data_IF_931533788032
#
_entry.id   IF_931533788032
#
_cell.length_a   1.000
_cell.length_b   1.000
_cell.length_c   1.000
_cell.angle_alpha   90.00
_cell.angle_beta   90.00
_cell.angle_gamma   90.00
#
_symmetry.space_group_name_H-M   'P 1'
#
loop_
_entity.id
_entity.type
_entity.pdbx_description
1 polymer ?
#
# COMPACT_ATOMS: atom_id res chain seq x y z
N UNK A 1 10.56 5.56 -12.36
CA UNK A 1 10.79 4.51 -12.25
C UNK A 1 9.96 3.56 -12.32
N UNK A 2 9.81 2.44 -12.61
CA UNK A 2 8.55 1.23 -13.56
C UNK A 2 9.10 0.33 -12.09
N UNK A 3 8.38 -0.63 -11.93
CA UNK A 3 7.81 -1.36 -11.07
C UNK A 3 6.54 -2.90 -11.67
N UNK A 4 6.99 -3.63 -11.91
CA UNK A 4 5.99 -5.06 -11.63
C UNK A 4 6.19 -5.95 -10.67
N UNK A 5 5.26 -6.25 -10.51
CA UNK A 5 4.93 -7.21 -9.17
C UNK A 5 4.68 -8.57 -10.05
N UNK A 6 4.94 -10.21 -9.64
CA UNK A 6 4.82 -11.29 -10.56
C UNK A 6 4.52 -12.68 -9.25
N UNK A 7 4.07 -13.19 -9.66
CA UNK A 7 3.81 -15.00 -8.44
C UNK A 7 5.19 -15.04 -8.65
N UNK A 8 5.76 -15.73 -7.08
CA UNK A 8 6.81 -15.94 -7.03
C UNK A 8 7.22 -17.99 -7.97
N UNK A 9 6.41 -18.21 -8.48
CA UNK A 9 6.48 -19.44 -8.97
C UNK A 9 6.96 -19.12 -10.56
N UNK A 10 6.66 -17.43 -11.09
CA UNK A 10 7.36 -17.49 -11.84
C UNK A 10 8.67 -16.88 -11.82
N UNK A 11 9.33 -16.77 -10.69
CA UNK A 11 10.58 -15.95 -10.36
C UNK A 11 11.49 -16.39 -11.36
N UNK A 12 11.63 -17.44 -11.57
CA UNK A 12 12.87 -18.30 -12.09
C UNK A 12 12.91 -17.94 -13.35
N UNK A 13 11.87 -17.52 -14.24
CA UNK A 13 11.61 -17.19 -15.43
C UNK A 13 11.98 -15.52 -16.08
N UNK A 14 11.41 -15.02 -14.71
CA UNK A 14 11.76 -13.48 -14.94
C UNK A 14 13.53 -13.41 -14.57
N UNK A 15 13.89 -14.13 -13.71
CA UNK A 15 15.61 -13.83 -13.22
C UNK A 15 16.27 -14.28 -14.61
N UNK A 16 15.97 -14.90 -15.33
CA UNK A 16 16.69 -15.23 -16.37
C UNK A 16 16.31 -14.28 -17.85
N UNK A 17 15.78 -12.84 -18.14
CA UNK A 17 16.30 -11.57 -18.31
C UNK A 17 14.78 -10.84 -17.65
N UNK A 18 15.03 -10.40 -16.87
CA UNK A 18 14.04 -9.06 -15.83
C UNK A 18 13.65 -8.36 -16.94
N UNK A 19 14.63 -7.54 -17.65
CA UNK A 19 14.27 -6.43 -18.41
C UNK A 19 13.14 -7.17 -19.93
N UNK A 20 13.28 -8.14 -20.44
CA UNK A 20 12.33 -8.91 -21.21
C UNK A 20 10.73 -8.97 -20.93
N UNK A 21 11.38 -9.25 -19.42
CA UNK A 21 9.94 -9.67 -18.29
C UNK A 21 9.18 -8.19 -18.51
N UNK A 22 9.88 -7.63 -17.91
CA UNK A 22 9.27 -5.99 -17.35
C UNK A 22 8.72 -5.55 -18.56
N UNK A 23 9.31 -5.60 -19.86
CA UNK A 23 8.93 -4.79 -21.46
C UNK A 23 7.79 -5.61 -21.47
N UNK A 24 7.66 -6.75 -21.25
CA UNK A 24 6.30 -7.67 -21.90
C UNK A 24 5.16 -7.40 -21.17
N UNK A 25 5.56 -7.71 -19.84
CA UNK A 25 4.24 -7.56 -18.65
C UNK A 25 3.89 -5.44 -19.04
N UNK A 26 4.04 -4.61 -18.93
CA UNK A 26 4.12 -3.40 -19.43
C UNK A 26 3.19 -3.09 -20.47
N UNK A 27 3.40 -4.15 -21.73
CA UNK A 27 2.47 -4.45 -23.02
C UNK A 27 1.31 -4.80 -22.85
N UNK A 28 0.61 -5.40 -21.63
CA UNK A 28 -0.32 -5.71 -21.09
C UNK A 28 -1.39 -4.65 -20.74
N UNK A 29 -0.58 -3.60 -20.06
CA UNK A 29 -1.22 -2.38 -19.35
C UNK A 29 -1.44 -1.03 -20.19
N UNK A 30 -2.31 -1.15 -21.51
CA UNK A 30 -2.17 0.11 -22.36
C UNK A 30 -1.22 0.64 -23.41
N UNK A 31 -1.36 1.93 -23.28
CA UNK A 31 0.48 2.41 -23.51
C UNK A 31 1.88 1.94 -23.27
N UNK A 32 1.55 1.58 -22.02
CA UNK A 32 2.37 1.62 -21.12
C UNK A 32 3.83 0.49 -21.78
N UNK A 33 3.81 -0.22 -22.76
CA UNK A 33 4.80 -0.81 -23.27
C UNK A 33 5.66 0.40 -24.50
N UNK A 34 4.62 0.97 -24.92
CA UNK A 34 5.45 2.29 -26.17
C UNK A 34 5.72 2.57 -25.38
N UNK A 35 5.50 3.21 -24.34
CA UNK A 35 6.00 4.06 -23.41
C UNK A 35 7.50 3.65 -23.03
N UNK A 36 7.46 3.01 -22.18
CA UNK A 36 8.79 1.96 -21.91
C UNK A 36 9.71 1.66 -23.70
N UNK A 37 9.26 1.41 -24.76
CA UNK A 37 10.36 1.76 -25.61
C UNK A 37 10.61 2.48 -25.60
N UNK A 38 10.16 3.76 -25.67
CA UNK A 38 10.58 4.83 -26.05
C UNK A 38 11.51 5.42 -25.05
N UNK A 39 11.58 4.55 -24.22
CA UNK A 39 12.14 5.42 -22.89
C UNK A 39 13.38 4.92 -23.09
N UNK A 40 14.56 6.10 -22.22
CA UNK A 40 16.22 5.81 -22.04
C UNK A 40 16.21 4.41 -20.87
N UNK A 41 16.88 3.39 -20.76
CA UNK A 41 17.10 2.95 -19.28
C UNK A 41 17.89 3.30 -18.94
N UNK A 42 17.92 3.70 -17.71
CA UNK A 42 19.51 4.22 -16.80
C UNK A 42 19.86 3.36 -16.14
N UNK A 43 19.43 2.10 -15.84
CA UNK A 43 20.15 1.64 -15.01
C UNK A 43 20.03 0.09 -15.28
N UNK A 44 20.11 -0.95 -14.63
CA UNK A 44 20.21 -2.42 -14.97
C UNK A 44 18.81 -2.66 -14.23
N UNK A 45 17.65 -2.97 -14.79
CA UNK A 45 16.62 -4.05 -14.39
C UNK A 45 16.98 -4.63 -13.00
N UNK A 46 16.10 -4.72 -11.92
CA UNK A 46 16.81 -5.71 -10.14
C UNK A 46 15.27 -6.04 -10.16
N UNK A 47 15.10 -7.29 -10.30
CA UNK A 47 13.99 -8.22 -9.56
C UNK A 47 14.59 -8.88 -8.15
N UNK A 48 13.66 -8.61 -7.24
CA UNK A 48 13.76 -9.93 -6.09
C UNK A 48 12.58 -10.91 -5.64
N UNK A 49 12.57 -11.77 -5.03
CA UNK A 49 11.48 -12.56 -4.67
C UNK A 49 11.75 -12.74 -3.16
N UNK A 50 12.30 -12.16 -2.18
CA UNK A 50 11.87 -11.54 -0.94
C UNK A 50 11.46 -10.10 -1.02
N UNK A 51 10.19 -10.26 -0.45
CA UNK A 51 10.02 -9.02 -0.64
C UNK A 51 8.85 -9.31 0.89
N UNK A 52 9.59 -9.70 2.41
CA UNK A 52 9.10 -9.11 3.58
C UNK A 52 7.70 -8.22 3.47
N UNK A 53 6.43 -9.00 4.22
CA UNK A 53 5.52 -8.15 4.85
C UNK A 53 5.74 -8.10 6.42
N UNK A 54 5.60 -7.45 6.96
CA UNK A 54 5.79 -7.53 8.13
C UNK A 54 5.60 -6.26 9.36
N UNK A 55 5.03 -6.29 10.39
CA UNK A 55 5.76 -5.40 11.44
C UNK A 55 6.14 -6.08 12.77
N UNK A 56 6.99 -4.80 12.93
CA UNK A 56 7.72 -4.73 14.17
C UNK A 56 6.81 -4.01 15.49
N UNK A 57 7.22 -4.17 16.65
CA UNK A 57 7.23 -3.04 17.67
C UNK A 57 7.91 -1.87 17.24
N UNK A 58 7.24 -0.58 17.79
CA UNK A 58 8.22 0.20 17.00
C UNK A 58 8.63 0.62 18.27
N UNK A 59 9.32 0.65 19.14
CA UNK A 59 9.88 1.20 20.25
C UNK A 59 10.34 0.15 21.54
N UNK A 60 11.48 0.19 22.29
CA UNK A 60 12.01 -0.02 23.83
C UNK A 60 12.67 0.88 24.18
N UNK A 61 13.13 0.31 25.37
CA UNK A 61 13.86 1.05 26.35
C UNK A 61 15.36 1.44 25.20
N UNK A 62 15.54 3.02 25.33
CA UNK A 62 16.04 3.36 24.13
C UNK A 62 16.42 3.52 22.93
N UNK A 63 15.66 3.21 22.28
CA UNK A 63 15.38 3.12 20.69
C UNK A 63 13.43 2.86 20.16
N UNK A 64 13.63 3.61 18.88
CA UNK A 64 12.53 3.60 18.22
C UNK A 64 12.61 3.31 16.90
N UNK A 65 11.68 2.52 15.97
CA UNK A 65 11.81 2.44 14.54
C UNK A 65 10.81 3.07 13.84
N UNK A 66 11.06 3.60 12.49
CA UNK A 66 10.13 4.55 12.12
C UNK A 66 10.74 4.01 10.41
N UNK A 67 9.63 4.51 9.71
CA UNK A 67 9.39 3.41 7.72
C UNK A 67 9.86 2.32 7.82
N UNK A 68 10.20 1.49 6.87
CA UNK A 68 10.56 0.56 6.46
C UNK A 68 11.38 -0.70 7.97
N UNK A 69 12.18 0.02 8.87
CA UNK A 69 12.41 -0.58 10.03
C UNK A 69 11.80 -0.83 10.88
N UNK A 70 10.41 -0.13 11.21
CA UNK A 70 9.08 -1.08 11.61
C UNK A 70 8.40 -1.33 10.81
N UNK A 71 8.08 -0.86 9.71
CA UNK A 71 6.93 -1.56 8.98
C UNK A 71 7.59 -1.94 7.62
N UNK A 72 7.58 -2.87 6.74
CA UNK A 72 7.84 -3.12 5.55
C UNK A 72 6.52 -4.10 4.79
N UNK A 73 5.98 -3.45 3.87
CA UNK A 73 5.01 -3.98 3.18
C UNK A 73 5.56 -3.79 1.43
N UNK A 74 4.84 -4.92 0.76
CA UNK A 74 4.76 -5.02 -0.61
C UNK A 74 4.46 -3.33 -1.60
N UNK A 75 5.61 -3.16 -2.07
CA UNK A 75 5.65 -1.95 -3.20
C UNK A 75 4.34 -2.05 -3.86
N UNK A 76 3.47 -3.10 -4.29
CA UNK A 76 2.03 -3.14 -4.92
C UNK A 76 1.42 -1.68 -4.49
N UNK A 77 1.28 -0.92 -3.75
CA UNK A 77 0.02 0.47 -3.22
C UNK A 77 0.95 1.52 -3.11
N UNK A 78 2.40 1.57 -3.48
CA UNK A 78 2.91 2.74 -3.58
C UNK A 78 3.01 3.28 -1.91
N UNK A 79 2.63 2.39 -1.16
CA UNK A 79 2.21 3.71 0.48
C UNK A 79 3.55 4.05 1.13
N UNK A 80 4.75 3.11 0.86
CA UNK A 80 5.70 2.77 2.11
C UNK A 80 6.52 4.42 2.46
N UNK A 81 6.61 5.38 1.36
CA UNK A 81 7.01 6.47 1.43
C UNK A 81 6.08 7.48 2.68
N UNK A 82 4.85 7.49 2.10
CA UNK A 82 4.01 8.18 2.60
C UNK A 82 4.02 7.21 4.33
N UNK A 83 4.20 6.26 4.00
CA UNK A 83 4.27 5.71 5.70
C UNK A 83 5.55 6.41 6.77
N UNK A 84 6.57 6.07 5.96
CA UNK A 84 7.62 6.51 6.75
C UNK A 84 7.93 8.23 7.26
N UNK A 85 7.46 9.30 6.04
CA UNK A 85 7.41 10.26 6.94
C UNK A 85 6.16 10.81 8.02
N UNK A 86 5.11 9.87 7.59
CA UNK A 86 3.71 9.94 9.01
C UNK A 86 4.74 9.50 9.94
N UNK A 87 5.67 8.77 9.98
CA UNK A 87 6.26 7.43 11.05
C UNK A 87 7.17 8.71 11.44
N UNK A 88 7.97 9.62 11.02
CA UNK A 88 9.16 10.44 11.02
C UNK A 88 8.33 11.43 12.09
N UNK A 89 7.46 12.26 11.60
CA UNK A 89 6.67 13.30 11.95
C UNK A 89 5.64 12.78 13.20
N UNK A 90 5.38 11.28 13.56
CA UNK A 90 5.20 11.24 14.74
C UNK A 90 5.87 10.93 15.78
N UNK A 91 7.34 10.05 15.46
CA UNK A 91 7.96 9.75 16.22
C UNK A 91 8.73 11.19 16.83
N UNK A 92 9.14 11.88 16.03
CA UNK A 92 9.67 12.83 16.32
C UNK A 92 8.72 14.14 17.34
N UNK A 93 7.04 14.15 17.09
CA UNK A 93 6.33 14.75 18.24
C UNK A 93 6.89 14.14 19.42
N UNK A 94 6.73 12.78 20.00
CA UNK A 94 7.11 11.77 20.63
C UNK A 94 8.47 12.25 21.40
N UNK A 95 9.28 11.93 20.40
CA UNK A 95 10.96 12.71 21.14
C UNK A 95 10.63 13.69 21.67
N UNK A 96 10.30 14.86 20.96
CA UNK A 96 10.15 16.40 21.37
C UNK A 96 9.19 16.57 22.84
N UNK A 97 8.39 15.71 22.73
CA UNK A 97 7.33 16.03 24.49
C UNK A 97 8.18 14.99 25.60
N UNK A 98 8.73 13.67 25.28
CA UNK A 98 9.11 12.68 25.75
C UNK A 98 10.15 13.73 26.35
N UNK A 99 11.61 14.09 25.93
CA UNK A 99 12.73 14.71 25.95
C UNK A 99 12.45 16.08 26.57
N UNK A 100 11.82 16.97 26.08
CA UNK A 100 11.19 18.14 26.75
C UNK A 100 10.26 18.48 28.03
N UNK A 101 9.93 17.38 28.74
CA UNK A 101 10.09 16.65 29.82
C UNK A 101 8.28 17.41 30.26
N UNK A 102 7.44 17.22 28.82
CA UNK A 102 5.71 17.72 28.92
C UNK A 102 5.22 16.21 28.88
N UNK A 103 5.87 15.49 28.55
CA UNK A 103 5.71 13.77 28.97
C UNK A 103 6.35 13.28 29.14
N UNK A 104 6.42 11.85 30.16
CA UNK A 104 7.32 10.57 30.12
C UNK A 104 7.80 9.63 28.89
N UNK A 105 9.10 10.33 28.37
CA UNK A 105 9.35 9.59 26.98
C UNK A 105 8.86 7.96 26.47
N UNK A 106 8.66 6.95 27.44
CA UNK A 106 8.31 5.75 27.29
C UNK A 106 6.83 5.58 27.57
N UNK A 107 6.02 6.90 27.64
CA UNK A 107 4.31 7.06 27.40
C UNK A 107 4.50 7.72 26.08
N UNK A 108 5.36 8.39 25.56
CA UNK A 108 4.90 9.22 24.56
C UNK A 108 5.78 8.18 23.23
N UNK A 109 6.20 7.59 23.18
CA UNK A 109 6.97 6.29 22.33
C UNK A 109 5.53 5.31 22.69
N UNK A 110 5.05 4.74 23.41
CA UNK A 110 4.14 3.97 23.16
C UNK A 110 3.04 4.35 22.90
N UNK A 111 2.70 5.94 22.95
CA UNK A 111 1.43 6.31 21.78
C UNK A 111 1.85 6.66 20.34
N UNK A 112 2.60 6.75 20.25
CA UNK A 112 3.63 6.81 18.94
C UNK A 112 3.37 5.48 18.56
N UNK A 113 3.52 4.51 18.94
CA UNK A 113 3.18 3.25 18.22
C UNK A 113 1.87 2.59 18.00
N UNK A 114 1.09 3.11 18.96
CA UNK A 114 -0.43 2.66 19.01
C UNK A 114 -0.78 3.44 18.04
N UNK A 115 -0.49 5.05 17.75
CA UNK A 115 -1.21 5.84 16.49
C UNK A 115 -0.85 5.09 15.45
N UNK A 116 0.84 5.04 15.08
CA UNK A 116 1.38 4.27 13.89
C UNK A 116 0.65 3.63 13.44
N UNK A 117 0.14 2.09 14.39
CA UNK A 117 0.11 1.21 14.01
C UNK A 117 -1.63 1.31 13.77
N UNK A 118 -2.12 1.88 14.52
CA UNK A 118 -3.68 2.39 14.20
C UNK A 118 -4.31 2.87 13.15
N UNK A 119 -3.27 4.14 12.30
CA UNK A 119 -3.02 4.59 11.21
C UNK A 119 -3.11 3.31 10.11
N UNK A 120 -1.60 2.76 9.99
CA UNK A 120 -1.30 1.52 9.13
C UNK A 120 -1.94 0.23 8.72
N UNK A 121 -2.32 -0.16 9.70
CA UNK A 121 -3.17 -1.57 9.66
C UNK A 121 -4.36 -1.88 8.76
N UNK A 122 -4.61 -0.94 8.24
CA UNK A 122 -6.08 -1.08 6.96
C UNK A 122 -5.21 -1.02 6.24
N UNK A 123 -4.20 -0.04 5.68
CA UNK A 123 -3.26 -0.39 4.60
C UNK A 123 -2.63 -1.19 4.43
N UNK A 124 -2.29 -1.80 5.49
CA UNK A 124 -1.26 -2.73 5.44
C UNK A 124 -2.08 -4.14 5.10
N UNK A 125 -3.05 -4.40 5.75
CA UNK A 125 -4.10 -5.32 5.36
C UNK A 125 -4.60 -5.48 3.82
N UNK A 126 -4.75 -4.28 3.28
CA UNK A 126 -5.30 -3.92 1.96
C UNK A 126 -4.34 -4.48 1.11
N UNK A 127 -3.04 -3.85 1.26
CA UNK A 127 -1.63 -4.58 0.60
C UNK A 127 -1.31 -6.20 0.41
N UNK A 128 -1.54 -6.71 1.70
CA UNK A 128 -1.44 -7.69 1.47
C UNK A 128 -2.53 -8.78 0.78
N UNK A 129 -3.52 -8.17 0.51
CA UNK A 129 -4.75 -8.45 -0.05
C UNK A 129 -4.42 -8.65 -1.19
N UNK A 130 -3.64 -7.36 -2.47
CA UNK A 130 -3.48 -7.07 -3.43
C UNK A 130 -2.29 -7.88 -3.84
N UNK A 131 -1.12 -8.06 -2.46
CA UNK A 131 0.25 -8.92 -3.02
C UNK A 131 -0.07 -10.54 -3.12
N UNK A 132 -1.17 -11.08 -2.89
CA UNK A 132 -1.63 -12.56 -3.09
C UNK A 132 -1.57 -12.25 -4.74
N UNK A 133 -1.33 -11.32 -5.50
CA UNK A 133 -1.90 -11.15 -7.25
C UNK A 133 -3.25 -11.81 -7.54
N UNK A 134 -4.48 -12.51 -6.40
CA UNK A 134 -5.17 -12.95 -7.38
C UNK A 134 -6.04 -12.19 -8.39
N UNK A 135 -6.64 -12.75 -9.36
CA UNK A 135 -7.59 -11.56 -10.23
C UNK A 135 -8.45 -11.29 -9.67
N UNK A 136 -8.66 -9.62 -10.01
CA UNK A 136 -9.69 -8.85 -10.18
C UNK A 136 -11.10 -9.65 -9.95
N UNK A 137 -12.05 -9.83 -9.13
CA UNK A 137 -13.63 -10.54 -9.72
C UNK A 137 -14.45 -9.85 -9.93
N UNK A 138 -15.59 -10.55 -10.52
CA UNK A 138 -16.39 -9.03 -11.55
C UNK A 138 -17.06 -8.49 -10.16
N UNK A 139 -17.32 -8.39 -9.12
CA UNK A 139 -17.48 -7.40 -8.16
C UNK A 139 -16.39 -6.27 -8.05
N UNK A 140 -15.45 -6.60 -8.09
CA UNK A 140 -14.21 -5.46 -7.64
C UNK A 140 -14.48 -5.04 -8.90
N UNK A 141 -14.28 -5.40 -10.22
CA UNK A 141 -14.00 -4.51 -11.10
C UNK A 141 -15.30 -3.80 -11.47
N UNK A 142 -16.92 -4.35 -11.02
CA UNK A 142 -17.67 -3.06 -11.16
C UNK A 142 -17.60 -1.98 -9.82
N UNK A 143 -16.90 -2.30 -9.25
CA UNK A 143 -16.79 -1.61 -8.08
C UNK A 143 -15.09 -0.39 -8.91
N UNK A 144 -14.38 -0.59 -9.10
CA UNK A 144 -13.39 0.07 -10.12
C UNK A 144 -13.93 0.93 -10.98
N UNK A 145 -14.94 0.34 -11.86
CA UNK A 145 -15.25 1.09 -12.98
C UNK A 145 -16.41 1.89 -12.18
N UNK A 146 -16.86 1.96 -11.15
CA UNK A 146 -17.54 2.71 -11.02
C UNK A 146 -16.83 4.31 -10.24
N UNK A 147 -15.52 3.99 -9.59
CA UNK A 147 -14.79 4.70 -9.26
C UNK A 147 -14.02 6.00 -10.20
N UNK A 148 -14.06 4.95 -11.29
CA UNK A 148 -13.28 5.62 -12.24
C UNK A 148 -14.34 6.16 -13.15
N UNK A 149 -15.43 5.98 -13.29
CA UNK A 149 -16.69 6.70 -13.57
C UNK A 149 -17.13 7.92 -13.11
N UNK A 150 -16.38 8.79 -11.96
CA UNK A 150 -16.60 9.70 -11.18
C UNK A 150 -15.53 9.98 -11.26
N UNK A 151 -15.26 11.70 -11.21
CA UNK A 151 -13.84 12.27 -11.04
C UNK A 151 -13.86 12.57 -9.73
N UNK A 152 -14.56 12.50 -8.57
CA UNK A 152 -14.76 12.85 -7.26
C UNK A 152 -14.48 11.49 -6.43
N UNK A 153 -14.68 10.68 -7.30
CA UNK A 153 -14.85 8.95 -6.65
C UNK A 153 -13.13 8.47 -6.82
N UNK A 154 -12.72 8.89 -8.09
CA UNK A 154 -11.17 8.94 -8.54
C UNK A 154 -10.54 9.89 -7.78
N UNK A 155 -10.55 10.51 -7.24
CA UNK A 155 -9.99 11.91 -6.67
C UNK A 155 -9.65 11.44 -4.94
N UNK A 156 -10.83 11.03 -4.70
CA UNK A 156 -10.79 10.07 -3.26
C UNK A 156 -10.17 8.75 -3.06
N UNK A 157 -10.46 8.25 -4.31
CA UNK A 157 -9.72 6.72 -4.44
C UNK A 157 -8.09 6.99 -4.15
N UNK A 158 -7.68 8.27 -5.06
CA UNK A 158 -6.35 8.58 -4.97
C UNK A 158 -5.79 9.12 -3.82
N UNK A 159 -6.69 10.04 -3.29
CA UNK A 159 -6.47 10.40 -1.52
C UNK A 159 -6.46 9.44 -0.76
N UNK A 160 -6.94 8.07 -0.49
CA UNK A 160 -6.88 6.80 0.16
C UNK A 160 -5.59 6.42 0.09
N UNK A 161 -4.73 6.41 -1.24
CA UNK A 161 -3.32 6.01 -1.55
C UNK A 161 -1.85 6.91 -0.92
N UNK A 162 -2.83 8.00 -0.94
CA UNK A 162 -2.03 9.44 -0.36
C UNK A 162 -1.66 9.23 1.10
N UNK A 163 -2.96 9.31 1.51
CA UNK A 163 -3.41 8.93 3.32
C UNK A 163 -4.15 10.29 3.41
N UNK A 164 -4.25 11.19 2.45
CA UNK A 164 -5.64 12.23 2.76
C UNK A 164 -7.02 11.87 3.37
N UNK A 165 -7.37 10.85 2.40
CA UNK A 165 -8.70 10.22 2.72
C UNK A 165 -8.57 9.18 3.50
N UNK A 166 -9.20 8.95 4.74
CA UNK A 166 -9.27 7.59 5.63
C UNK A 166 -9.62 6.37 4.78
N UNK A 167 -9.05 5.70 4.57
CA UNK A 167 -9.55 4.45 3.83
C UNK A 167 -10.66 3.71 4.71
N UNK A 168 -10.60 3.76 6.03
CA UNK A 168 -12.38 3.45 6.35
C UNK A 168 -13.41 4.21 5.86
N UNK A 169 -13.43 5.39 5.62
CA UNK A 169 -14.23 6.65 5.30
C UNK A 169 -14.41 5.91 3.85
N UNK A 170 -13.51 5.91 2.73
CA UNK A 170 -13.72 5.75 2.00
C UNK A 170 -14.51 3.77 1.56
N UNK A 171 -13.85 2.77 2.10
CA UNK A 171 -14.11 1.33 2.32
C UNK A 171 -15.65 1.41 3.05
N UNK A 172 -16.32 2.55 3.81
CA UNK A 172 -17.33 2.14 4.70
C UNK A 172 -18.41 1.54 3.68
N UNK A 173 -19.33 0.78 4.19
CA UNK A 173 -20.56 0.24 4.31
C UNK A 173 -21.49 0.81 3.43
N UNK A 174 -21.41 2.16 3.77
CA UNK A 174 -22.25 3.44 2.88
C UNK A 174 -22.05 3.35 1.50
N UNK A 175 -20.73 3.98 1.80
CA UNK A 175 -20.03 4.66 0.57
C UNK A 175 -19.61 3.64 -0.40
N UNK A 176 -19.67 1.94 -0.06
CA UNK A 176 -19.91 1.25 -1.22
C UNK A 176 -21.34 0.45 -1.61
N UNK A 177 -22.28 0.74 -0.61
CA UNK A 177 -23.48 0.48 -1.08
C UNK A 177 -24.13 1.42 -1.95
N UNK A 178 -23.50 3.21 -2.12
CA UNK A 178 -23.85 4.35 -3.00
C UNK A 178 -23.11 3.85 -4.04
N UNK A 179 -21.78 3.51 -4.24
CA UNK A 179 -21.32 3.21 -5.30
C UNK A 179 -21.35 1.76 -6.77
N UNK A 180 -22.06 0.69 -5.79
CA UNK A 180 -22.13 -0.91 -6.24
C UNK A 180 -23.89 -1.48 -6.25
N UNK A 181 -24.45 -0.56 -5.38
CA UNK A 181 -25.53 -0.99 -4.65
C UNK A 181 -25.30 -1.94 -3.58
N UNK A 182 -26.59 -2.53 -2.89
CA UNK A 182 -26.71 -2.95 -1.55
C UNK A 182 -26.21 -4.82 -2.26
N UNK A 183 -27.02 -4.97 -2.99
CA UNK A 183 -26.66 -6.70 -3.80
C UNK A 183 -25.14 -6.85 -3.97
N UNK A 184 -24.68 -6.05 -4.62
CA UNK A 184 -22.69 -5.84 -5.11
C UNK A 184 -22.04 -5.88 -3.58
N UNK A 185 -22.47 -5.00 -2.75
CA UNK A 185 -22.13 -4.91 -1.57
C UNK A 185 -22.33 -5.97 -0.68
N UNK A 186 -23.44 -6.46 -0.72
CA UNK A 186 -23.29 -8.13 0.19
C UNK A 186 -22.42 -9.23 -0.23
N UNK A 187 -22.64 -9.46 -1.76
CA UNK A 187 -21.66 -10.17 -2.22
C UNK A 187 -20.01 -9.67 -2.14
N UNK A 188 -19.87 -8.69 -2.51
CA UNK A 188 -18.03 -8.11 -2.12
C UNK A 188 -17.78 -8.50 -0.64
N UNK A 189 -18.60 -8.22 0.40
CA UNK A 189 -18.43 -8.78 1.62
C UNK A 189 -18.39 -10.08 1.94
N UNK A 190 -19.04 -11.23 1.46
CA UNK A 190 -19.14 -12.66 1.56
C UNK A 190 -17.60 -13.09 0.71
N UNK A 191 -16.63 -12.50 -0.02
CA UNK A 191 -15.79 -12.57 -0.67
C UNK A 191 -14.36 -12.46 0.24
N UNK A 192 -14.72 -10.84 0.55
CA UNK A 192 -13.58 -10.19 1.52
C UNK A 192 -13.20 -11.38 2.73
N UNK A 193 -14.37 -12.52 3.14
CA UNK A 193 -14.21 -13.27 4.17
C UNK A 193 -13.53 -14.85 4.20
N UNK A 194 -12.64 -14.46 2.78
CA UNK A 194 -11.91 -16.16 2.73
C UNK A 194 -10.22 -15.59 2.47
#
# INVERSE_FOLDING_TARGET
MTYVAGRIADFEAVRRDPTAHLIATLHKAGNLGDRARAAVQVGPTRGTSDLPNLVRGAQGPGWALAGDAGLVMDPITGLGIGHALRDAELLSKAIVSGLGGTSDLSRALTRYEKQRNRETSPTFDWTLGLARLRGVNEIEERLFAAIGADETEASNFFGVLTGVVPMRSFFSPQHLIRLIGVRNFLRLARTGSR
#
